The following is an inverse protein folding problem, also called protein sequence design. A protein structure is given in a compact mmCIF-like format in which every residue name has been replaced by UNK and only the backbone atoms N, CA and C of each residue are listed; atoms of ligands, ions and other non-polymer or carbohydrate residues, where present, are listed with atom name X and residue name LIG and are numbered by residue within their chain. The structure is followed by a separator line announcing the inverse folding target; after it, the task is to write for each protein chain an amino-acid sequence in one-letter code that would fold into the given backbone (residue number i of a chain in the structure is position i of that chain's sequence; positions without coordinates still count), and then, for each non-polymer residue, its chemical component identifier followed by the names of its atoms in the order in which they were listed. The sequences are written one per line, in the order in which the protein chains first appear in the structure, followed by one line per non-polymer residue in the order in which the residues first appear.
data_IF_487604485520
#
_entry.id   IF_487604485520
#
_cell.length_a   1.000
_cell.length_b   1.000
_cell.length_c   1.000
_cell.angle_alpha   90.00
_cell.angle_beta   90.00
_cell.angle_gamma   90.00
#
_symmetry.space_group_name_H-M   'P 1'
#
loop_
_entity.id
_entity.type
_entity.pdbx_description
1 polymer ?
#
# COMPACT_ATOMS: atom_id res chain seq x y z
N UNK A 1 -6.04 7.30 35.53
CA UNK A 1 -6.48 8.21 34.89
C UNK A 1 -6.42 7.43 33.56
N UNK A 2 -7.80 6.58 33.23
CA UNK A 2 -8.01 5.89 31.98
C UNK A 2 -8.21 6.80 30.55
N UNK A 3 -7.43 6.88 30.10
CA UNK A 3 -7.44 7.58 28.90
C UNK A 3 -8.59 6.60 27.70
N UNK A 4 -9.96 7.33 27.89
CA UNK A 4 -11.16 6.25 27.24
C UNK A 4 -11.10 7.44 25.62
N UNK A 5 -10.43 6.59 25.17
CA UNK A 5 -10.42 7.12 23.68
C UNK A 5 -11.76 6.12 23.07
N UNK A 6 -12.48 6.80 22.62
CA UNK A 6 -14.09 6.43 21.84
C UNK A 6 -13.24 5.60 20.70
N UNK A 7 -14.01 3.97 20.89
CA UNK A 7 -13.48 3.33 19.74
C UNK A 7 -14.30 3.44 18.47
N UNK A 8 -13.63 4.10 17.44
CA UNK A 8 -14.05 4.36 16.25
C UNK A 8 -13.99 3.26 15.55
N UNK A 9 -15.04 3.02 15.03
CA UNK A 9 -15.31 1.78 13.98
C UNK A 9 -14.86 2.33 12.29
N UNK A 10 -13.58 2.08 12.00
CA UNK A 10 -13.42 2.69 11.23
C UNK A 10 -12.54 1.64 10.18
N UNK A 11 -12.47 1.97 8.67
CA UNK A 11 -11.63 1.24 7.76
C UNK A 11 -10.25 1.50 7.24
N UNK A 12 -9.38 0.94 7.63
CA UNK A 12 -8.25 0.91 6.99
C UNK A 12 -8.00 0.33 5.52
N UNK A 13 -7.37 1.28 4.76
CA UNK A 13 -7.29 1.22 3.47
C UNK A 13 -5.77 1.14 3.01
N UNK A 14 -5.30 0.77 2.20
CA UNK A 14 -3.90 1.35 1.29
C UNK A 14 -3.50 1.26 0.17
N UNK A 15 -3.22 2.28 -0.64
CA UNK A 15 -3.16 2.19 -2.19
C UNK A 15 -1.77 2.29 -2.35
N UNK A 16 -1.90 0.68 -3.09
CA UNK A 16 0.05 0.33 -3.15
C UNK A 16 0.32 1.02 -4.83
N UNK A 17 1.13 2.16 -4.64
CA UNK A 17 1.38 2.91 -5.71
C UNK A 17 2.30 3.70 -4.99
N UNK A 18 2.86 4.31 -5.96
CA UNK A 18 4.30 5.25 -5.94
C UNK A 18 4.27 6.31 -6.76
N UNK A 19 5.47 7.34 -5.73
CA UNK A 19 5.21 8.55 -6.43
C UNK A 19 4.94 9.46 -7.75
N UNK A 20 5.21 8.44 -8.92
CA UNK A 20 5.59 8.80 -10.56
C UNK A 20 4.13 7.92 -11.08
N UNK A 21 3.04 7.40 -10.02
CA UNK A 21 1.96 6.56 -10.45
C UNK A 21 0.63 7.90 -10.46
N UNK A 22 0.91 8.66 -9.90
CA UNK A 22 -0.01 9.52 -8.95
C UNK A 22 -0.79 10.70 -9.90
N UNK A 23 -1.76 10.65 -10.53
CA UNK A 23 -2.36 11.72 -11.42
C UNK A 23 -2.19 12.68 -11.84
N UNK A 24 -1.50 13.59 -10.47
CA UNK A 24 -1.30 15.13 -10.52
C UNK A 24 0.05 15.05 -10.82
N UNK A 25 0.72 13.75 -11.56
CA UNK A 25 1.86 14.15 -12.51
C UNK A 25 2.02 13.73 -13.84
N UNK A 26 0.46 13.64 -14.04
CA UNK A 26 0.32 12.60 -15.48
C UNK A 26 0.58 13.85 -16.68
N UNK A 27 0.95 14.45 -16.75
CA UNK A 27 1.04 15.62 -17.25
C UNK A 27 3.13 15.69 -18.29
N UNK A 28 3.34 15.18 -16.61
CA UNK A 28 4.67 15.35 -16.84
C UNK A 28 5.37 13.64 -16.48
N UNK A 29 5.33 13.18 -16.70
CA UNK A 29 5.37 11.90 -16.27
C UNK A 29 4.34 10.79 -16.92
N UNK A 30 4.88 10.35 -18.56
CA UNK A 30 3.78 8.80 -18.62
C UNK A 30 4.12 7.77 -18.32
N UNK A 31 2.90 6.47 -18.25
CA UNK A 31 3.03 5.33 -17.97
C UNK A 31 4.49 4.43 -18.83
N UNK A 32 4.70 4.93 -19.68
CA UNK A 32 5.73 3.87 -20.47
C UNK A 32 7.23 5.14 -19.89
N UNK A 33 7.25 5.43 -18.94
CA UNK A 33 8.55 6.54 -18.52
C UNK A 33 8.89 5.48 -16.69
N UNK A 34 8.14 4.81 -16.38
CA UNK A 34 7.54 4.79 -14.56
C UNK A 34 9.01 3.67 -14.46
N UNK A 35 9.17 3.34 -15.22
CA UNK A 35 10.44 1.96 -15.15
C UNK A 35 11.96 2.85 -15.18
N UNK A 36 11.97 3.80 -15.48
CA UNK A 36 12.90 4.89 -14.83
C UNK A 36 12.89 5.66 -13.48
N UNK A 37 11.98 5.01 -13.13
CA UNK A 37 11.96 6.07 -11.68
C UNK A 37 12.55 5.07 -10.91
N UNK A 38 13.04 5.24 -9.32
CA UNK A 38 13.70 4.86 -8.13
C UNK A 38 11.91 4.43 -7.69
N UNK A 39 11.24 3.20 -7.73
CA UNK A 39 10.55 2.50 -6.97
C UNK A 39 11.06 2.37 -5.89
N UNK A 40 9.98 2.83 -4.86
CA UNK A 40 9.77 3.10 -2.98
C UNK A 40 9.11 1.63 -2.61
N UNK A 41 8.43 1.31 -3.46
CA UNK A 41 6.97 0.29 -2.99
C UNK A 41 7.18 -0.48 -1.75
N UNK A 42 8.20 -1.10 -2.10
CA UNK A 42 8.57 -2.99 -0.90
C UNK A 42 8.98 -2.50 0.24
N UNK A 43 9.58 -1.35 0.68
CA UNK A 43 9.89 -0.67 1.72
C UNK A 43 9.22 -0.04 2.19
N UNK A 44 8.15 1.13 1.48
CA UNK A 44 7.07 1.02 2.48
C UNK A 44 5.76 0.36 2.62
N UNK A 45 5.43 -0.47 1.76
CA UNK A 45 4.42 -1.26 1.96
C UNK A 45 4.70 -2.45 3.47
N UNK A 46 5.73 -2.82 3.31
CA UNK A 46 6.60 -3.74 4.45
C UNK A 46 6.52 -2.77 5.82
N UNK A 47 6.85 -1.09 5.61
CA UNK A 47 6.81 -0.58 6.63
C UNK A 47 4.99 -0.08 7.31
N UNK A 48 4.26 -0.18 6.48
CA UNK A 48 2.90 -0.24 6.89
C UNK A 48 2.65 -1.57 7.38
N UNK A 49 2.56 -2.79 7.13
CA UNK A 49 2.42 -4.12 7.57
C UNK A 49 3.03 -3.40 8.77
N UNK A 50 3.96 -3.82 9.22
CA UNK A 50 4.87 -3.64 10.41
C UNK A 50 4.17 -3.05 11.67
N UNK A 51 3.62 -1.85 10.96
CA UNK A 51 2.64 -0.52 11.79
C UNK A 51 1.26 -1.38 12.13
N UNK A 52 0.85 -1.90 10.69
CA UNK A 52 -0.34 -2.72 10.89
C UNK A 52 -0.42 -3.76 11.72
N UNK A 53 0.65 -4.78 12.26
CA UNK A 53 0.24 -5.81 12.86
C UNK A 53 0.76 -5.15 14.23
N UNK A 54 2.02 -4.32 14.71
CA UNK A 54 2.23 -3.62 16.09
C UNK A 54 0.45 -3.35 16.44
N UNK A 55 -0.08 -2.72 15.54
CA UNK A 55 -1.75 -2.35 16.04
C UNK A 55 -2.65 -3.25 16.36
N UNK A 56 -2.28 -4.87 15.73
CA UNK A 56 -3.46 -5.89 15.47
C UNK A 56 -4.59 -5.23 14.24
N UNK A 57 -3.90 -4.58 13.58
CA UNK A 57 -5.50 -4.13 12.70
C UNK A 57 -5.24 -4.83 11.40
N UNK A 58 -6.27 -5.13 10.79
CA UNK A 58 -6.52 -5.91 9.27
C UNK A 58 -7.18 -4.46 8.08
N UNK A 59 -6.35 -4.61 7.00
CA UNK A 59 -7.23 -3.66 6.28
C UNK A 59 -7.23 -4.23 4.68
N UNK A 60 -7.45 -3.28 3.69
CA UNK A 60 -7.89 -3.65 2.57
C UNK A 60 -6.69 -2.81 1.58
N UNK A 61 -6.15 -3.81 0.84
CA UNK A 61 -4.40 -3.00 -0.13
C UNK A 61 -5.00 -3.35 -1.76
N UNK A 62 -4.92 -2.18 -2.23
CA UNK A 62 -5.07 -1.76 -3.58
C UNK A 62 -4.14 -1.98 -4.27
N UNK A 63 -4.12 -2.43 -5.31
CA UNK A 63 -2.80 -3.02 -5.49
C UNK A 63 -2.71 -2.87 -7.30
N UNK A 64 -1.89 -1.63 -7.44
CA UNK A 64 -2.03 -0.89 -9.23
C UNK A 64 -1.48 -2.21 -9.67
N UNK A 65 -2.50 -2.88 -10.78
CA UNK A 65 -1.72 -3.71 -11.56
C UNK A 65 -0.14 -3.98 -12.34
N UNK A 66 0.48 -2.49 -12.41
CA UNK A 66 1.65 -1.88 -12.37
C UNK A 66 2.96 -2.94 -11.49
N UNK A 67 2.42 -2.18 -10.10
CA UNK A 67 3.02 -3.14 -8.92
C UNK A 67 3.12 -4.59 -8.99
N UNK A 68 1.46 -4.97 -8.85
CA UNK A 68 1.31 -6.60 -8.90
C UNK A 68 2.13 -7.61 -9.74
N UNK A 69 2.28 -6.82 -11.53
CA UNK A 69 3.30 -7.57 -12.52
C UNK A 69 4.76 -7.47 -12.01
N UNK A 70 5.49 -6.44 -11.27
CA UNK A 70 6.79 -6.48 -11.42
C UNK A 70 7.09 -6.76 -9.69
N UNK A 71 6.24 -6.72 -8.91
CA UNK A 71 6.42 -6.96 -7.63
C UNK A 71 5.35 -8.03 -6.64
N UNK A 72 5.09 -9.76 -7.79
CA UNK A 72 4.22 -9.99 -7.34
C UNK A 72 4.62 -11.15 -5.87
N UNK A 73 5.91 -11.04 -5.14
CA UNK A 73 5.94 -11.02 -4.26
C UNK A 73 5.67 -10.30 -2.78
N UNK A 74 5.39 -8.86 -3.28
CA UNK A 74 4.81 -8.05 -2.28
C UNK A 74 3.06 -7.75 -2.10
N UNK A 75 2.60 -8.42 -3.71
CA UNK A 75 0.84 -9.10 -3.06
C UNK A 75 0.94 -10.46 -2.23
N UNK A 76 1.85 -11.24 -2.57
CA UNK A 76 1.76 -12.62 -1.13
C UNK A 76 1.96 -12.10 0.04
N UNK A 77 3.18 -11.33 0.31
CA UNK A 77 3.73 -10.99 1.36
C UNK A 77 2.50 -10.12 2.09
N UNK A 78 1.70 -9.46 1.72
CA UNK A 78 0.29 -8.56 2.22
C UNK A 78 -0.81 -9.93 2.54
N UNK A 79 -1.37 -10.56 1.20
CA UNK A 79 -1.92 -11.59 1.73
C UNK A 79 -1.50 -12.33 3.04
N UNK A 80 0.06 -12.50 2.57
CA UNK A 80 0.23 -13.82 4.00
C UNK A 80 0.32 -13.18 5.25
N UNK A 81 0.10 -11.88 5.79
CA UNK A 81 -0.14 -11.09 6.36
C UNK A 81 -1.39 -10.73 6.90
N UNK A 82 -2.49 -11.63 6.07
CA UNK A 82 -3.91 -11.58 6.31
C UNK A 82 -4.79 -10.41 5.94
N UNK A 83 -4.32 -9.54 5.03
CA UNK A 83 -5.17 -8.63 4.66
C UNK A 83 -5.50 -8.86 3.48
N UNK A 84 -6.65 -8.48 3.02
CA UNK A 84 -7.59 -8.33 1.75
C UNK A 84 -6.82 -7.43 0.55
N UNK A 85 -6.55 -7.83 -0.70
CA UNK A 85 -6.03 -7.68 -1.86
C UNK A 85 -7.43 -7.04 -2.67
N UNK A 86 -7.46 -5.51 -2.84
CA UNK A 86 -8.24 -4.64 -3.93
C UNK A 86 -7.73 -4.70 -4.74
N UNK A 87 -8.83 -4.42 -6.17
CA UNK A 87 -8.06 -4.01 -7.51
C UNK A 87 -8.77 -2.31 -8.28
#
# INVERSE_FOLDING_TARGET
MTDSRQSIDGTFTVDVEDYFHVSSFASVIKPDDWDHYDCRIENSTRRILEIAAKQSTLGTFFVLGWVAERYPHLVTEIRSAGHEIGC
#
